data_IF_085166956873
#
_entry.id   IF_085166956873
#
_cell.length_a   1.000
_cell.length_b   1.000
_cell.length_c   1.000
_cell.angle_alpha   90.00
_cell.angle_beta   90.00
_cell.angle_gamma   90.00
#
_symmetry.space_group_name_H-M   'P 1'
#
loop_
_entity.id
_entity.type
_entity.pdbx_description
1 polymer ?
#
# COMPACT_ATOMS: atom_id res chain seq x y z
N UNK A 1 -40.54 -21.50 -12.81
CA UNK A 1 -39.68 -19.89 -12.75
C UNK A 1 -38.72 -19.89 -11.95
N UNK A 2 -39.03 -20.12 -10.23
CA UNK A 2 -38.10 -19.65 -9.67
C UNK A 2 -36.41 -20.49 -9.81
N UNK A 3 -36.85 -21.34 -9.73
CA UNK A 3 -35.18 -22.12 -10.16
C UNK A 3 -34.33 -21.06 -11.44
N UNK A 4 -35.20 -20.65 -12.46
CA UNK A 4 -34.93 -19.93 -13.35
C UNK A 4 -33.97 -18.61 -12.90
N UNK A 5 -34.99 -17.92 -12.03
CA UNK A 5 -34.52 -16.51 -11.48
C UNK A 5 -32.97 -16.73 -10.91
N UNK A 6 -33.41 -17.64 -9.99
CA UNK A 6 -31.68 -18.32 -9.30
C UNK A 6 -30.44 -18.60 -9.86
N UNK A 7 -30.87 -19.03 -11.23
CA UNK A 7 -29.44 -19.44 -12.41
C UNK A 7 -28.88 -17.85 -12.95
N UNK A 8 -29.70 -17.12 -13.90
CA UNK A 8 -29.27 -15.64 -13.92
C UNK A 8 -28.71 -14.61 -12.99
N UNK A 9 -29.22 -14.81 -11.43
CA UNK A 9 -28.72 -14.26 -10.27
C UNK A 9 -27.25 -14.57 -10.06
N UNK A 10 -27.15 -16.17 -10.35
CA UNK A 10 -25.38 -16.63 -10.10
C UNK A 10 -24.52 -15.94 -11.35
N UNK A 11 -24.91 -16.41 -12.49
CA UNK A 11 -24.03 -15.85 -13.63
C UNK A 11 -23.40 -14.37 -13.02
N UNK A 12 -24.85 -13.63 -13.20
CA UNK A 12 -24.28 -11.90 -12.46
C UNK A 12 -23.33 -11.66 -11.03
N UNK A 13 -23.91 -12.38 -10.51
CA UNK A 13 -22.25 -12.82 -9.56
C UNK A 13 -21.10 -13.34 -9.64
N UNK A 14 -21.05 -14.08 -10.32
CA UNK A 14 -20.03 -14.39 -11.13
C UNK A 14 -19.20 -14.14 -11.70
N UNK A 15 -19.80 -13.06 -12.88
CA UNK A 15 -19.25 -12.39 -13.46
C UNK A 15 -18.59 -11.01 -12.98
N UNK A 16 -19.62 -10.32 -11.74
CA UNK A 16 -18.94 -9.12 -10.55
C UNK A 16 -17.76 -9.66 -10.11
N UNK A 17 -17.82 -10.85 -9.36
CA UNK A 17 -16.56 -11.42 -8.77
C UNK A 17 -15.30 -11.60 -9.81
N UNK A 18 -15.03 -12.16 -10.65
CA UNK A 18 -14.66 -12.20 -12.08
C UNK A 18 -13.96 -10.62 -12.47
N UNK A 19 -14.52 -9.69 -12.31
CA UNK A 19 -14.46 -8.58 -12.66
C UNK A 19 -13.90 -7.66 -11.63
N UNK A 20 -14.26 -8.16 -10.61
CA UNK A 20 -13.00 -7.70 -9.41
C UNK A 20 -11.58 -8.64 -9.61
N UNK A 21 -11.46 -9.47 -9.48
CA UNK A 21 -10.43 -10.60 -9.60
C UNK A 21 -9.64 -10.18 -10.38
N UNK A 22 -10.18 -9.03 -11.63
CA UNK A 22 -9.71 -8.82 -12.88
C UNK A 22 -8.74 -7.17 -12.59
N UNK A 23 -9.25 -6.29 -11.78
CA UNK A 23 -9.50 -5.12 -11.40
C UNK A 23 -8.50 -5.51 -10.05
N UNK A 24 -7.99 -6.29 -9.87
CA UNK A 24 -7.04 -6.44 -8.69
C UNK A 24 -5.61 -5.84 -8.78
N UNK A 25 -5.61 -4.64 -8.48
CA UNK A 25 -4.06 -4.48 -9.08
C UNK A 25 -2.77 -4.43 -7.96
N UNK A 26 -1.24 -4.17 -8.08
CA UNK A 26 -0.64 -4.18 -6.56
C UNK A 26 -0.23 -3.24 -6.08
N UNK A 27 -0.77 -2.99 -4.67
CA UNK A 27 -0.90 -2.08 -3.77
C UNK A 27 0.25 -2.03 -3.64
N UNK A 28 1.08 -0.92 -3.52
CA UNK A 28 2.48 -0.57 -3.29
C UNK A 28 2.99 0.31 -1.95
N UNK A 29 2.96 -0.42 -0.81
CA UNK A 29 2.84 -0.01 0.59
C UNK A 29 3.80 0.74 0.54
N UNK A 30 5.10 0.39 0.01
CA UNK A 30 6.78 0.65 0.80
C UNK A 30 6.83 2.07 -0.07
N UNK A 31 7.52 2.99 0.76
CA UNK A 31 8.10 4.19 0.18
C UNK A 31 9.76 3.66 0.04
N UNK A 32 10.14 4.52 -1.28
CA UNK A 32 11.24 4.62 -1.99
C UNK A 32 11.50 6.45 -1.81
N UNK A 33 12.54 6.68 -1.12
CA UNK A 33 13.48 7.54 -2.09
C UNK A 33 14.88 8.00 -2.42
N UNK A 34 14.96 7.91 -3.67
CA UNK A 34 16.16 7.89 -4.63
C UNK A 34 16.30 6.13 -4.93
N UNK A 35 15.27 5.36 -4.76
CA UNK A 35 15.08 4.06 -5.61
C UNK A 35 13.85 3.95 -6.29
N UNK A 36 13.56 3.12 -7.21
CA UNK A 36 12.59 3.37 -8.00
C UNK A 36 11.69 1.56 -7.56
N UNK A 37 13.26 0.89 -7.12
CA UNK A 37 12.54 -0.62 -6.50
C UNK A 37 13.12 -0.98 -5.16
N UNK A 38 12.41 -0.36 -3.99
CA UNK A 38 12.82 -0.39 -2.61
C UNK A 38 12.74 -2.09 -2.06
N UNK A 39 13.98 -2.21 -1.48
CA UNK A 39 13.75 -3.66 -1.47
C UNK A 39 12.16 -4.14 -0.56
N UNK A 40 11.90 -5.42 -1.04
CA UNK A 40 10.62 -6.18 -0.94
C UNK A 40 10.29 -5.97 1.01
N UNK A 41 11.09 -6.31 1.77
CA UNK A 41 10.87 -6.61 3.09
C UNK A 41 11.11 -5.11 4.04
N UNK A 42 11.37 -4.06 3.44
CA UNK A 42 11.66 -2.72 3.83
C UNK A 42 10.37 -1.84 3.56
N UNK A 43 10.06 -1.23 4.94
CA UNK A 43 8.74 -0.26 4.58
C UNK A 43 9.25 1.25 4.26
N UNK A 44 10.21 1.44 4.84
CA UNK A 44 10.94 2.65 3.77
C UNK A 44 12.38 2.48 3.50
N UNK A 45 12.73 2.52 2.00
CA UNK A 45 14.04 2.92 1.85
C UNK A 45 14.51 4.41 1.29
N UNK A 46 15.78 4.43 1.39
CA UNK A 46 16.51 5.62 0.95
C UNK A 46 17.65 5.69 0.59
N UNK A 47 18.25 6.22 -0.97
CA UNK A 47 19.16 5.56 -0.98
C UNK A 47 19.76 6.84 -2.00
N UNK A 48 20.99 6.90 -1.43
CA UNK A 48 21.93 7.55 -2.41
C UNK A 48 23.24 7.44 -2.21
N UNK A 49 24.14 7.85 -3.45
CA UNK A 49 25.75 7.34 -3.10
C UNK A 49 26.62 8.12 -2.13
N UNK A 50 25.73 9.33 -1.69
CA UNK A 50 26.63 10.89 -1.32
C UNK A 50 26.16 11.28 -0.46
N UNK A 51 25.07 11.14 0.04
CA UNK A 51 24.10 11.78 1.26
C UNK A 51 23.73 10.51 2.45
N UNK A 52 23.69 11.57 3.31
CA UNK A 52 22.82 10.92 4.83
C UNK A 52 21.67 11.05 5.03
N UNK A 53 20.99 10.40 5.89
CA UNK A 53 19.61 10.59 6.33
C UNK A 53 20.05 12.10 7.46
N UNK A 54 19.77 13.06 7.21
CA UNK A 54 19.36 14.16 8.17
C UNK A 54 17.74 13.78 9.12
N UNK A 55 18.06 13.44 10.76
CA UNK A 55 16.80 13.38 11.13
C UNK A 55 16.59 14.44 12.16
N UNK A 56 15.47 14.89 12.32
CA UNK A 56 15.16 16.51 13.07
C UNK A 56 15.81 16.66 13.99
N UNK A 57 16.17 17.72 14.13
CA UNK A 57 16.94 18.23 15.32
C UNK A 57 15.83 18.65 16.29
N UNK A 58 15.81 17.89 17.20
CA UNK A 58 15.00 18.10 18.55
C UNK A 58 15.59 18.81 19.79
N UNK A 59 15.42 20.37 19.97
CA UNK A 59 15.82 21.22 20.64
C UNK A 59 14.93 19.96 22.42
N UNK A 60 15.89 19.96 22.90
CA UNK A 60 15.74 19.41 24.71
C UNK A 60 15.18 21.10 25.14
N UNK A 61 13.90 21.12 25.17
CA UNK A 61 13.10 22.43 26.01
C UNK A 61 12.98 21.00 27.58
N UNK A 62 13.78 21.38 28.02
CA UNK A 62 13.30 20.94 29.56
C UNK A 62 12.15 21.03 30.13
N UNK A 63 11.19 19.68 30.13
CA UNK A 63 9.75 20.21 30.78
C UNK A 63 9.78 20.19 32.13
N UNK A 64 10.64 20.06 32.47
CA UNK A 64 11.03 19.79 34.46
C UNK A 64 11.79 21.09 35.09
N UNK A 65 11.93 21.82 34.62
CA UNK A 65 12.71 23.30 35.34
C UNK A 65 11.48 24.77 34.32
N UNK A 66 10.66 24.55 35.01
CA UNK A 66 8.99 25.49 34.86
C UNK A 66 8.98 25.74 36.41
#
# INVERSE_FOLDING_TARGET
MIHLISIERYYMQLSFLLALLVLSGKAFTQVGIGTSSPNNSAMLEISSPDKGLLLPRLALTNPLLQ
#
